data_IF_983859669451
#
_entry.id   IF_983859669451
#
_cell.length_a   1.000
_cell.length_b   1.000
_cell.length_c   1.000
_cell.angle_alpha   90.00
_cell.angle_beta   90.00
_cell.angle_gamma   90.00
#
_symmetry.space_group_name_H-M   'P 1'
#
loop_
_entity.id
_entity.type
_entity.pdbx_description
1 polymer ?
#
# COMPACT_ATOMS: atom_id res chain seq x y z
N UNK A 1 -2.97 27.08 28.09
CA UNK A 1 -1.88 28.46 28.06
C UNK A 1 -1.02 28.09 28.91
N UNK A 2 -0.12 27.69 28.54
CA UNK A 2 1.33 28.14 29.37
C UNK A 2 2.41 28.19 28.22
N UNK A 3 2.97 29.46 28.11
CA UNK A 3 4.34 29.80 27.72
C UNK A 3 5.32 30.02 28.41
N UNK A 4 6.62 29.80 28.13
CA UNK A 4 7.80 30.46 28.11
C UNK A 4 8.37 31.00 27.21
N UNK A 5 9.28 31.95 26.99
CA UNK A 5 10.47 32.60 25.84
C UNK A 5 11.45 31.99 26.49
N UNK A 6 13.04 32.20 25.86
CA UNK A 6 13.22 33.02 24.73
C UNK A 6 14.94 32.46 25.40
N UNK A 7 15.80 33.07 23.52
CA UNK A 7 17.13 33.22 23.51
C UNK A 7 17.90 32.36 22.88
N UNK A 8 18.13 32.84 21.30
CA UNK A 8 19.01 33.25 20.91
C UNK A 8 20.64 32.88 21.42
N UNK A 9 21.38 32.37 20.06
CA UNK A 9 23.06 33.02 20.17
C UNK A 9 23.44 32.05 18.38
N UNK A 10 23.61 33.29 17.75
CA UNK A 10 24.24 33.19 16.41
C UNK A 10 25.49 32.54 16.89
N UNK A 11 26.41 31.88 15.81
CA UNK A 11 27.87 32.47 15.55
C UNK A 11 28.34 31.62 14.30
N UNK A 12 28.75 32.90 13.83
CA UNK A 12 29.63 33.21 12.81
C UNK A 12 30.18 31.86 11.81
N UNK A 13 30.04 32.26 10.22
CA UNK A 13 31.12 31.84 9.36
C UNK A 13 32.38 30.96 9.30
N UNK A 14 32.09 30.06 9.16
CA UNK A 14 33.89 29.54 8.24
C UNK A 14 34.31 29.11 6.98
N UNK A 15 34.39 29.61 6.31
CA UNK A 15 36.09 29.54 4.94
C UNK A 15 35.26 28.50 4.17
N UNK A 16 35.63 28.78 2.93
CA UNK A 16 35.74 28.08 2.02
C UNK A 16 36.84 27.22 2.11
N UNK A 17 36.81 25.72 1.52
CA UNK A 17 38.39 25.00 1.19
C UNK A 17 37.76 24.49 -0.09
N UNK A 18 38.38 24.74 -0.82
CA UNK A 18 38.33 24.67 -2.27
C UNK A 18 39.15 23.20 -2.10
N UNK A 19 38.45 21.75 -3.07
CA UNK A 19 38.59 20.78 -3.00
C UNK A 19 37.92 20.27 -4.24
N UNK A 20 38.43 20.62 -5.56
CA UNK A 20 38.29 20.33 -6.72
C UNK A 20 37.28 18.85 -7.43
N UNK A 21 36.49 18.84 -7.61
CA UNK A 21 35.20 17.97 -8.51
C UNK A 21 35.82 17.08 -9.21
N UNK A 22 36.23 15.96 -9.47
CA UNK A 22 36.37 15.50 -10.82
C UNK A 22 35.47 14.26 -11.12
N UNK A 23 34.59 15.28 -11.93
CA UNK A 23 33.00 14.48 -12.84
C UNK A 23 33.48 13.53 -13.86
N UNK A 24 33.50 12.67 -14.36
CA UNK A 24 33.64 11.90 -15.36
C UNK A 24 32.58 12.04 -15.98
N UNK A 25 32.43 13.03 -17.20
CA UNK A 25 31.44 13.14 -17.88
C UNK A 25 31.21 11.57 -18.68
N UNK A 26 29.78 10.55 -18.26
CA UNK A 26 29.48 9.76 -18.48
C UNK A 26 29.04 9.54 -20.11
N UNK A 27 29.40 9.89 -21.18
CA UNK A 27 29.02 10.14 -22.28
C UNK A 27 30.09 9.22 -23.58
N UNK A 28 31.20 8.45 -22.76
CA UNK A 28 31.80 7.66 -23.80
C UNK A 28 32.04 5.96 -22.81
N UNK A 29 31.10 5.67 -22.72
CA UNK A 29 31.02 4.50 -22.14
C UNK A 29 29.71 3.52 -22.78
N UNK A 30 29.74 3.67 -23.72
CA UNK A 30 28.40 2.87 -24.74
C UNK A 30 29.37 2.40 -25.60
N UNK A 31 30.70 3.20 -26.31
CA UNK A 31 31.39 2.53 -27.18
C UNK A 31 32.14 1.10 -26.97
N UNK A 32 32.71 1.01 -25.98
CA UNK A 32 33.71 0.18 -25.38
C UNK A 32 33.14 -1.30 -25.00
N UNK A 33 31.90 -1.36 -24.61
CA UNK A 33 31.04 -2.54 -24.18
C UNK A 33 30.64 -3.43 -25.23
N UNK A 34 30.46 -3.60 -26.25
CA UNK A 34 30.46 -4.65 -27.61
C UNK A 34 31.51 -4.61 -28.18
N UNK A 35 32.96 -5.16 -27.32
CA UNK A 35 34.33 -5.20 -27.60
C UNK A 35 34.72 -6.14 -26.62
N UNK A 36 34.78 -7.46 -26.70
CA UNK A 36 35.35 -8.87 -26.10
C UNK A 36 34.26 -9.80 -26.59
N UNK A 37 34.64 -10.15 -27.80
CA UNK A 37 34.24 -11.20 -27.85
C UNK A 37 35.54 -12.45 -27.63
N UNK A 38 35.24 -13.76 -26.96
CA UNK A 38 36.40 -15.22 -27.02
C UNK A 38 37.26 -14.95 -25.52
N UNK A 39 36.55 -15.86 -24.33
CA UNK A 39 37.21 -16.89 -23.98
C UNK A 39 36.18 -17.52 -23.03
N UNK A 40 35.06 -18.20 -23.64
CA UNK A 40 34.51 -19.22 -22.91
C UNK A 40 35.20 -20.48 -22.80
N UNK A 41 36.20 -20.72 -22.23
CA UNK A 41 36.38 -22.22 -21.58
C UNK A 41 34.98 -23.35 -21.38
N UNK A 42 34.64 -24.61 -21.82
CA UNK A 42 33.28 -25.14 -21.75
C UNK A 42 33.30 -25.67 -20.48
N UNK A 43 32.76 -25.40 -19.60
CA UNK A 43 31.91 -25.84 -18.30
C UNK A 43 30.19 -25.58 -18.55
N UNK A 44 29.23 -26.94 -18.10
CA UNK A 44 27.85 -27.11 -18.54
C UNK A 44 27.67 -25.87 -17.69
N UNK A 45 26.22 -25.14 -17.31
CA UNK A 45 25.61 -23.82 -16.42
C UNK A 45 25.50 -24.72 -15.29
N UNK A 46 26.43 -24.54 -14.37
CA UNK A 46 25.85 -25.31 -12.84
C UNK A 46 24.59 -24.56 -12.65
N UNK A 47 23.57 -24.84 -12.13
CA UNK A 47 22.14 -24.18 -11.46
C UNK A 47 22.93 -23.72 -10.07
N UNK A 48 23.17 -22.18 -10.52
CA UNK A 48 23.55 -21.18 -9.08
C UNK A 48 22.21 -20.26 -9.19
N UNK A 49 21.80 -20.95 -7.71
CA UNK A 49 21.26 -19.70 -6.88
C UNK A 49 21.63 -18.51 -6.60
N UNK A 50 21.53 -17.68 -7.40
CA UNK A 50 21.47 -16.15 -6.77
C UNK A 50 20.09 -15.37 -6.83
N UNK A 51 19.72 -15.39 -5.40
CA UNK A 51 18.42 -14.64 -4.90
C UNK A 51 17.49 -15.76 -5.02
N UNK A 52 17.52 -17.08 -5.01
CA UNK A 52 16.59 -18.21 -4.40
C UNK A 52 15.87 -18.46 -6.08
N UNK A 53 16.00 -18.19 -6.83
CA UNK A 53 15.02 -18.42 -8.60
C UNK A 53 16.21 -19.24 -9.51
N UNK A 54 15.57 -20.58 -9.42
CA UNK A 54 15.53 -21.52 -10.46
C UNK A 54 16.03 -20.99 -12.39
N UNK A 55 16.60 -20.40 -12.56
CA UNK A 55 16.70 -20.02 -13.74
C UNK A 55 17.21 -21.02 -15.06
N UNK A 56 15.90 -21.67 -15.31
CA UNK A 56 16.16 -22.57 -16.41
C UNK A 56 17.41 -21.68 -17.59
N UNK A 57 18.47 -22.85 -18.32
CA UNK A 57 19.33 -22.40 -19.32
C UNK A 57 18.86 -21.89 -20.39
N UNK A 58 18.53 -20.24 -20.24
CA UNK A 58 18.48 -19.05 -21.23
C UNK A 58 19.83 -18.68 -21.94
N UNK A 59 19.78 -18.36 -23.14
CA UNK A 59 21.39 -17.89 -23.72
C UNK A 59 22.43 -16.95 -22.57
N UNK A 60 23.54 -17.11 -22.96
CA UNK A 60 24.90 -16.41 -21.88
C UNK A 60 24.46 -14.84 -21.52
N UNK A 61 23.73 -14.19 -22.72
CA UNK A 61 23.00 -12.95 -22.92
C UNK A 61 22.01 -12.52 -21.76
N UNK A 62 21.17 -13.78 -21.75
CA UNK A 62 20.03 -13.98 -20.78
C UNK A 62 20.31 -13.88 -19.11
N UNK A 63 21.35 -14.94 -18.77
CA UNK A 63 21.98 -14.58 -17.40
C UNK A 63 22.85 -13.49 -17.52
N UNK A 64 23.41 -13.34 -18.42
CA UNK A 64 23.97 -11.78 -18.05
C UNK A 64 23.03 -10.84 -17.24
N UNK A 65 21.87 -10.31 -18.59
CA UNK A 65 21.24 -9.24 -18.23
C UNK A 65 20.04 -9.66 -16.99
N UNK A 66 19.62 -10.66 -16.31
CA UNK A 66 19.22 -11.17 -15.35
C UNK A 66 20.52 -11.19 -13.86
N UNK A 67 21.54 -10.88 -14.11
CA UNK A 67 22.71 -10.76 -13.15
C UNK A 67 22.48 -9.15 -13.29
N UNK A 68 22.36 -8.31 -13.79
CA UNK A 68 22.19 -6.83 -14.31
C UNK A 68 21.13 -6.83 -13.29
N UNK A 69 20.15 -6.92 -13.72
CA UNK A 69 18.68 -6.62 -12.85
C UNK A 69 18.55 -7.26 -11.69
N UNK A 70 19.07 -8.32 -11.30
CA UNK A 70 19.41 -7.85 -9.93
C UNK A 70 20.14 -7.10 -8.77
N UNK A 71 21.37 -7.06 -9.53
CA UNK A 71 21.84 -6.07 -8.93
C UNK A 71 21.28 -4.77 -9.09
N UNK A 72 21.17 -3.79 -10.05
CA UNK A 72 20.50 -2.85 -10.54
C UNK A 72 19.02 -2.80 -9.68
N UNK A 73 18.29 -3.62 -9.57
CA UNK A 73 16.87 -3.56 -9.16
C UNK A 73 16.26 -4.86 -8.54
N UNK A 74 16.69 -5.04 -7.49
CA UNK A 74 16.83 -6.56 -6.51
C UNK A 74 15.26 -6.43 -6.28
N UNK A 75 14.61 -5.20 -6.05
CA UNK A 75 13.04 -5.36 -5.61
C UNK A 75 12.62 -5.64 -6.46
N UNK A 76 12.60 -5.52 -7.91
CA UNK A 76 11.58 -5.75 -8.74
C UNK A 76 12.04 -7.09 -9.43
N UNK A 77 12.67 -7.93 -8.74
CA UNK A 77 12.87 -9.42 -9.16
C UNK A 77 11.54 -10.12 -8.25
N UNK A 78 10.95 -9.65 -7.52
CA UNK A 78 9.59 -10.19 -6.70
C UNK A 78 8.51 -10.19 -7.60
N UNK A 79 8.76 -9.60 -8.17
CA UNK A 79 7.48 -9.66 -9.41
C UNK A 79 7.27 -10.91 -10.44
N UNK A 80 8.74 -11.57 -10.20
CA UNK A 80 9.04 -12.82 -11.33
C UNK A 80 8.53 -14.03 -10.50
N UNK A 81 7.79 -15.15 -10.89
CA UNK A 81 7.71 -16.34 -10.42
C UNK A 81 8.65 -17.47 -11.00
N UNK A 82 9.08 -17.97 -9.52
CA UNK A 82 10.37 -18.98 -9.89
C UNK A 82 10.61 -19.82 -10.55
N UNK A 83 9.00 -20.28 -11.19
CA UNK A 83 8.89 -21.70 -12.03
C UNK A 83 8.68 -20.90 -13.40
N UNK A 84 8.50 -19.95 -13.27
CA UNK A 84 8.35 -19.55 -14.91
C UNK A 84 9.93 -19.05 -15.50
N UNK A 85 10.01 -19.25 -17.20
CA UNK A 85 11.29 -19.47 -17.48
C UNK A 85 10.77 -17.35 -18.25
N UNK A 86 11.75 -16.56 -17.81
CA UNK A 86 11.58 -15.41 -18.25
C UNK A 86 12.47 -15.07 -20.11
N UNK A 87 12.57 -14.15 -20.57
CA UNK A 87 13.22 -14.04 -21.44
C UNK A 87 14.50 -12.57 -20.55
N UNK A 88 15.22 -12.82 -20.22
CA UNK A 88 16.15 -11.85 -19.31
C UNK A 88 16.70 -10.51 -20.12
N UNK A 89 16.92 -11.08 -21.34
CA UNK A 89 17.47 -9.68 -21.85
C UNK A 89 16.14 -8.86 -22.47
N UNK A 90 15.46 -10.01 -23.08
CA UNK A 90 13.94 -8.28 -23.07
C UNK A 90 13.32 -7.88 -22.08
N UNK A 91 13.27 -8.16 -20.82
CA UNK A 91 13.02 -7.82 -19.77
C UNK A 91 13.98 -7.05 -19.10
N UNK A 92 15.22 -6.88 -19.59
CA UNK A 92 16.30 -5.77 -19.31
C UNK A 92 16.08 -4.69 -20.19
N UNK A 93 16.12 -4.60 -21.21
CA UNK A 93 15.91 -4.20 -22.39
C UNK A 93 14.57 -2.83 -22.37
N UNK A 94 13.23 -3.71 -22.03
CA UNK A 94 12.42 -3.46 -21.63
C UNK A 94 12.30 -2.34 -20.26
N UNK A 95 12.59 -2.52 -19.33
CA UNK A 95 13.05 -1.75 -18.11
C UNK A 95 13.88 -0.71 -18.49
N UNK A 96 14.60 -0.83 -19.27
CA UNK A 96 16.14 0.02 -19.49
C UNK A 96 15.11 1.47 -20.51
N UNK A 97 14.35 0.36 -21.18
CA UNK A 97 13.68 2.25 -22.53
C UNK A 97 12.68 2.19 -21.50
N UNK A 98 11.37 2.23 -20.42
CA UNK A 98 10.85 2.60 -19.24
C UNK A 98 10.85 3.28 -18.76
N UNK A 99 12.62 3.45 -18.65
CA UNK A 99 13.21 4.55 -17.18
C UNK A 99 13.73 5.66 -18.14
N UNK A 100 14.22 5.38 -19.39
CA UNK A 100 14.46 6.41 -20.42
C UNK A 100 13.15 7.14 -20.89
N UNK A 101 12.47 6.68 -21.00
CA UNK A 101 10.71 7.40 -21.69
C UNK A 101 10.42 8.21 -20.22
N UNK A 102 10.66 7.30 -19.37
CA UNK A 102 10.00 8.18 -17.83
C UNK A 102 10.91 9.74 -17.74
N UNK A 103 12.19 9.24 -17.82
CA UNK A 103 13.22 10.57 -17.90
C UNK A 103 12.78 11.72 -18.39
N UNK A 104 12.70 11.31 -19.84
CA UNK A 104 12.28 12.14 -20.78
C UNK A 104 11.04 12.90 -20.76
N UNK A 105 10.48 12.10 -20.30
CA UNK A 105 8.51 12.96 -20.02
C UNK A 105 8.73 13.60 -18.93
N UNK A 106 9.53 12.97 -17.54
CA UNK A 106 9.49 14.39 -16.46
C UNK A 106 10.50 15.77 -17.08
N UNK A 107 11.30 15.54 -17.66
CA UNK A 107 12.72 16.85 -18.21
C UNK A 107 11.38 17.41 -18.73
N UNK A 108 10.71 17.03 -19.73
CA UNK A 108 9.52 17.84 -20.46
C UNK A 108 8.05 18.51 -20.12
N UNK A 109 8.24 17.81 -18.47
CA UNK A 109 6.94 18.61 -17.90
C UNK A 109 7.25 19.91 -17.13
N UNK A 110 8.21 20.70 -16.82
CA UNK A 110 8.20 22.17 -16.68
C UNK A 110 8.12 23.52 -17.77
N UNK A 111 8.72 22.59 -18.90
CA UNK A 111 8.34 23.25 -20.31
C UNK A 111 6.62 23.33 -20.27
N UNK A 112 5.84 22.17 -20.45
CA UNK A 112 4.57 21.59 -20.70
C UNK A 112 3.41 22.06 -19.34
N UNK A 113 3.66 22.08 -18.43
CA UNK A 113 2.87 22.03 -16.89
C UNK A 113 3.46 23.19 -16.29
N UNK A 114 3.75 23.93 -16.12
CA UNK A 114 4.36 25.38 -15.52
C UNK A 114 3.29 26.02 -14.71
N UNK A 115 2.35 26.16 -16.00
CA UNK A 115 1.51 27.03 -15.93
C UNK A 115 -0.04 26.32 -15.61
N UNK A 116 -0.36 25.33 -14.98
CA UNK A 116 -1.36 24.36 -14.77
C UNK A 116 -0.94 24.01 -12.39
N UNK A 117 -1.74 24.74 -12.17
CA UNK A 117 -1.78 24.33 -10.64
C UNK A 117 -2.03 23.00 -10.21
N UNK A 118 -2.67 22.68 -11.75
CA UNK A 118 -3.19 20.91 -11.37
C UNK A 118 -2.58 19.96 -12.06
N UNK A 119 -1.65 18.61 -11.84
CA UNK A 119 -1.72 17.85 -13.48
C UNK A 119 -3.35 17.23 -13.29
N UNK A 120 -3.92 17.48 -14.89
CA UNK A 120 -5.42 16.59 -15.01
C UNK A 120 -5.04 15.54 -15.83
N UNK A 121 -5.82 14.55 -15.89
CA UNK A 121 -6.32 13.57 -16.29
C UNK A 121 -5.59 13.59 -18.00
N UNK A 122 -6.26 14.66 -18.59
CA UNK A 122 -5.98 14.35 -19.75
C UNK A 122 -4.25 14.17 -20.14
N UNK A 123 -3.56 15.31 -19.38
CA UNK A 123 -2.14 15.37 -18.96
C UNK A 123 -1.75 13.94 -19.21
N UNK A 124 -1.84 12.92 -18.56
CA UNK A 124 -1.59 11.51 -18.20
C UNK A 124 -1.87 10.73 -19.44
N UNK A 125 -2.42 10.49 -20.28
CA UNK A 125 -2.97 9.43 -20.87
C UNK A 125 -1.65 9.20 -21.87
N UNK A 126 -0.39 10.10 -22.35
CA UNK A 126 0.83 8.75 -22.60
C UNK A 126 1.45 8.45 -21.72
N UNK A 127 1.39 8.92 -20.66
CA UNK A 127 1.92 8.04 -19.44
C UNK A 127 1.11 6.45 -19.03
N UNK A 128 -0.15 6.95 -19.07
CA UNK A 128 -1.21 5.80 -19.05
C UNK A 128 -0.98 4.90 -20.10
N UNK A 129 -1.22 5.24 -21.29
CA UNK A 129 -1.05 4.31 -22.86
C UNK A 129 0.47 3.22 -22.17
N UNK A 130 1.48 4.12 -22.15
CA UNK A 130 2.95 3.63 -21.49
C UNK A 130 3.14 2.32 -20.11
N UNK A 131 2.25 3.03 -18.78
CA UNK A 131 2.18 1.66 -18.38
C UNK A 131 0.91 0.82 -18.46
N UNK A 132 0.36 0.35 -19.56
CA UNK A 132 -0.64 -0.29 -19.90
C UNK A 132 0.08 -1.62 -21.10
N UNK A 133 0.82 -0.95 -21.71
CA UNK A 133 1.64 -1.91 -22.57
C UNK A 133 2.24 -3.19 -22.79
N UNK A 134 2.41 -3.23 -21.12
CA UNK A 134 2.67 -4.99 -20.83
C UNK A 134 3.13 -5.22 -19.16
N UNK A 135 2.68 -5.79 -18.99
CA UNK A 135 1.73 -6.55 -17.63
C UNK A 135 2.97 -6.25 -16.76
N UNK A 136 3.85 -5.68 -16.69
CA UNK A 136 4.88 -4.86 -15.96
C UNK A 136 5.80 -3.72 -15.75
N UNK A 137 5.10 -2.85 -16.89
CA UNK A 137 5.59 -1.41 -17.08
C UNK A 137 4.85 -0.78 -16.06
N UNK A 138 3.87 -1.00 -15.66
CA UNK A 138 3.69 -0.03 -14.13
C UNK A 138 4.36 -0.27 -13.29
N UNK A 139 5.18 -1.38 -12.89
CA UNK A 139 5.86 -1.49 -11.83
C UNK A 139 7.45 -0.52 -11.96
N UNK A 140 7.95 -0.75 -13.47
CA UNK A 140 9.18 -0.14 -13.55
C UNK A 140 8.94 1.78 -13.49
N UNK A 141 7.95 2.01 -14.30
CA UNK A 141 7.67 3.38 -14.48
C UNK A 141 7.51 4.05 -13.02
N UNK A 142 6.97 3.51 -12.52
CA UNK A 142 6.74 3.68 -10.52
C UNK A 142 8.41 3.71 -10.49
N UNK A 143 8.99 2.37 -10.45
CA UNK A 143 10.19 2.58 -9.93
C UNK A 143 11.20 3.65 -9.95
N UNK A 144 11.22 3.82 -11.52
CA UNK A 144 11.65 5.16 -12.02
C UNK A 144 11.42 6.49 -11.82
N UNK A 145 9.89 6.36 -11.71
CA UNK A 145 9.56 7.79 -10.81
C UNK A 145 9.69 7.88 -9.42
N UNK A 146 9.72 6.94 -8.72
CA UNK A 146 10.21 6.73 -6.93
C UNK A 146 11.43 7.16 -7.40
N UNK A 147 12.89 7.16 -8.37
CA UNK A 147 14.21 7.18 -7.93
C UNK A 147 14.11 8.53 -8.14
N UNK A 148 13.95 8.93 -9.53
CA UNK A 148 13.76 10.46 -9.90
C UNK A 148 13.25 11.50 -8.65
N UNK A 149 11.90 11.42 -8.38
CA UNK A 149 11.15 11.85 -6.56
C UNK A 149 12.17 11.96 -5.79
N UNK A 150 13.45 11.04 -5.45
CA UNK A 150 14.20 11.17 -4.57
C UNK A 150 15.57 12.17 -4.29
N UNK A 151 15.29 13.30 -3.35
CA UNK A 151 16.12 14.47 -3.54
C UNK A 151 17.82 14.12 -3.15
N UNK A 152 17.87 13.32 -2.74
CA UNK A 152 18.82 12.59 -2.51
C UNK A 152 19.83 12.29 -3.26
N UNK A 153 19.16 11.82 -4.45
CA UNK A 153 20.02 10.74 -5.66
C UNK A 153 19.48 12.24 -6.96
N UNK A 154 18.47 12.77 -7.09
CA UNK A 154 18.71 13.90 -8.07
C UNK A 154 18.75 15.26 -7.72
N UNK A 155 19.65 15.99 -7.84
CA UNK A 155 20.07 17.26 -7.80
C UNK A 155 18.80 18.62 -8.49
N UNK A 156 18.08 17.98 -9.24
CA UNK A 156 17.11 19.24 -10.41
C UNK A 156 15.94 18.68 -9.51
N UNK A 157 16.00 19.65 -8.44
CA UNK A 157 14.21 20.21 -7.56
C UNK A 157 12.94 20.02 -8.58
N UNK A 158 13.14 20.53 -9.62
CA UNK A 158 12.12 20.63 -10.03
C UNK A 158 11.28 19.40 -11.52
N UNK A 159 12.51 18.54 -11.70
CA UNK A 159 11.98 16.78 -11.94
C UNK A 159 11.97 16.20 -10.36
N UNK A 160 11.80 16.39 -9.57
CA UNK A 160 11.98 15.82 -8.07
C UNK A 160 10.49 16.35 -7.86
N UNK A 161 10.00 17.19 -7.82
CA UNK A 161 8.58 17.89 -7.84
C UNK A 161 8.15 17.08 -8.50
N UNK A 162 8.05 17.38 -9.98
CA UNK A 162 7.02 17.10 -10.96
C UNK A 162 7.14 15.25 -11.07
N UNK A 163 8.27 14.40 -10.22
CA UNK A 163 8.03 12.64 -10.39
C UNK A 163 7.33 12.45 -9.38
N UNK A 164 7.21 13.16 -8.13
CA UNK A 164 6.64 12.96 -6.55
C UNK A 164 5.13 12.81 -7.07
N UNK A 165 4.65 14.06 -7.88
CA UNK A 165 3.66 14.46 -8.04
C UNK A 165 3.27 13.08 -9.38
N UNK A 166 3.79 13.22 -10.01
CA UNK A 166 3.37 11.96 -11.14
C UNK A 166 2.58 10.93 -10.05
N UNK A 167 4.04 10.21 -9.02
CA UNK A 167 3.55 9.39 -8.70
C UNK A 167 2.41 8.93 -7.76
N UNK A 168 2.02 10.54 -7.65
CA UNK A 168 0.88 10.16 -6.96
C UNK A 168 -0.60 10.41 -7.29
N UNK A 169 -0.88 11.11 -8.78
CA UNK A 169 -1.45 10.79 -9.30
C UNK A 169 -1.73 9.53 -10.38
N UNK A 170 -0.38 8.78 -10.38
CA UNK A 170 -0.93 7.49 -10.99
C UNK A 170 -1.66 6.40 -10.09
N UNK A 171 -0.89 6.80 -8.92
CA UNK A 171 -1.38 5.67 -7.44
C UNK A 171 -3.07 5.92 -7.74
N UNK A 172 -3.42 7.42 -7.38
CA UNK A 172 -4.71 7.58 -7.59
C UNK A 172 -5.56 6.91 -8.51
N UNK A 173 -4.87 7.24 -10.27
CA UNK A 173 -5.49 6.58 -11.13
C UNK A 173 -5.86 5.27 -10.64
N UNK A 174 -5.06 4.56 -10.49
CA UNK A 174 -4.71 2.88 -10.26
C UNK A 174 -6.08 2.54 -9.24
N UNK A 175 -6.00 3.62 -8.25
CA UNK A 175 -7.06 3.40 -7.04
C UNK A 175 -8.18 3.99 -7.79
N UNK A 176 -8.60 4.70 -8.73
CA UNK A 176 -10.10 5.03 -9.10
C UNK A 176 -10.59 3.39 -10.00
N UNK A 177 -9.57 2.98 -10.46
CA UNK A 177 -10.25 1.43 -11.20
C UNK A 177 -10.30 0.76 -10.41
N UNK A 178 -9.82 0.40 -8.99
CA UNK A 178 -10.04 -0.60 -8.36
C UNK A 178 -11.12 -0.30 -7.49
N UNK A 179 -11.27 1.15 -6.93
CA UNK A 179 -12.36 1.53 -6.55
C UNK A 179 -13.73 1.05 -7.43
N UNK A 180 -13.67 1.39 -8.56
CA UNK A 180 -14.80 0.95 -9.49
C UNK A 180 -15.28 -0.34 -9.72
N UNK A 181 -14.08 -1.11 -9.64
CA UNK A 181 -13.96 -2.86 -9.44
C UNK A 181 -15.04 -3.07 -8.47
N UNK A 182 -14.74 -2.60 -7.15
CA UNK A 182 -14.47 -2.82 -5.96
C UNK A 182 -16.57 -2.74 -5.59
N UNK A 183 -17.22 -1.29 -6.14
CA UNK A 183 -18.46 -1.23 -6.48
C UNK A 183 -19.37 -2.30 -7.08
N UNK A 184 -18.48 -3.11 -8.11
CA UNK A 184 -18.95 -4.07 -8.75
C UNK A 184 -19.21 -5.45 -8.35
N UNK A 185 -18.92 -5.54 -7.17
CA UNK A 185 -18.40 -6.79 -6.60
C UNK A 185 -19.86 -7.29 -5.57
N UNK A 186 -19.93 -8.05 -5.40
CA UNK A 186 -21.10 -8.61 -4.46
C UNK A 186 -21.70 -7.70 -3.28
N UNK A 187 -22.48 -7.38 -2.35
CA UNK A 187 -22.72 -6.30 -1.38
C UNK A 187 -22.04 -7.52 -0.07
N UNK A 188 -21.90 -8.79 -0.12
CA UNK A 188 -21.30 -9.08 0.61
C UNK A 188 -19.93 -9.20 0.66
N UNK A 189 -19.58 -9.09 -0.69
CA UNK A 189 -17.89 -8.82 -0.83
C UNK A 189 -17.28 -7.52 -0.27
N UNK A 190 -18.31 -6.48 -0.33
CA UNK A 190 -18.28 -4.94 -0.09
C UNK A 190 -17.62 -4.80 1.15
N UNK A 191 -16.84 -4.93 2.03
CA UNK A 191 -16.38 -5.37 3.17
C UNK A 191 -15.90 -3.61 3.79
N UNK A 192 -16.14 -2.90 4.82
CA UNK A 192 -16.46 -1.59 5.01
C UNK A 192 -14.55 -1.07 5.35
N UNK A 193 -13.55 -2.17 6.29
CA UNK A 193 -12.26 -2.67 6.05
C UNK A 193 -11.41 -2.27 4.68
N UNK A 194 -12.32 -2.89 3.70
CA UNK A 194 -11.33 -2.76 2.52
C UNK A 194 -11.55 -0.95 1.71
N UNK A 195 -12.66 -0.54 2.36
CA UNK A 195 -12.86 0.68 1.93
C UNK A 195 -11.95 1.46 2.51
N UNK A 196 -12.03 1.42 3.80
CA UNK A 196 -11.63 2.00 5.09
C UNK A 196 -9.36 2.15 4.29
N UNK A 197 -8.81 0.83 3.94
CA UNK A 197 -7.76 0.45 3.72
C UNK A 197 -7.44 1.65 2.61
N UNK A 198 -8.82 1.09 1.17
CA UNK A 198 -8.82 1.77 0.00
C UNK A 198 -8.64 3.64 0.05
N UNK A 199 -9.46 4.16 1.05
CA UNK A 199 -9.23 5.46 1.63
C UNK A 199 -8.29 5.90 2.18
N UNK A 200 -7.74 5.16 2.93
CA UNK A 200 -5.92 5.42 3.37
C UNK A 200 -4.86 5.28 2.63
N UNK A 201 -5.12 4.41 1.35
CA UNK A 201 -3.92 4.60 0.39
C UNK A 201 -4.19 5.32 -0.50
N UNK A 202 -5.70 6.07 -0.56
CA UNK A 202 -6.07 7.54 -1.91
C UNK A 202 -4.93 8.68 -0.70
N UNK A 203 -5.73 8.97 0.37
CA UNK A 203 -4.81 9.78 1.05
C UNK A 203 -3.54 9.82 0.94
N UNK A 204 -2.75 8.92 1.46
CA UNK A 204 -1.58 8.76 1.92
C UNK A 204 -0.90 7.78 0.78
N UNK A 205 -1.33 8.64 -0.50
CA UNK A 205 -0.68 8.27 -1.70
C UNK A 205 0.96 8.06 -1.97
N UNK A 206 1.72 9.16 -1.04
CA UNK A 206 2.88 8.64 -0.71
C UNK A 206 3.89 7.61 0.23
N UNK A 207 3.09 7.33 1.20
CA UNK A 207 3.18 5.58 2.26
C UNK A 207 2.33 4.60 1.50
N UNK A 208 2.89 3.58 1.77
CA UNK A 208 2.90 1.87 1.76
C UNK A 208 1.80 1.55 2.49
N UNK A 209 0.58 2.01 2.53
CA UNK A 209 -0.61 1.17 3.76
C UNK A 209 -0.89 -0.03 2.88
N UNK A 210 -0.77 -0.95 4.11
CA UNK A 210 -0.49 -2.49 3.57
C UNK A 210 -1.75 -2.83 4.22
N UNK A 211 -2.70 -3.64 3.83
CA UNK A 211 -3.97 -4.15 3.36
C UNK A 211 -3.71 -5.40 4.33
N UNK A 212 -2.66 -6.04 4.79
CA UNK A 212 -2.21 -7.58 4.90
C UNK A 212 -1.92 -7.24 6.56
N UNK A 213 -1.10 -6.08 6.67
CA UNK A 213 -1.30 -5.85 8.09
C UNK A 213 -2.64 -4.78 9.09
N UNK A 214 -3.03 -4.48 8.38
CA UNK A 214 -4.34 -3.73 8.79
C UNK A 214 -5.64 -4.97 9.30
N UNK A 215 -5.47 -6.12 8.44
CA UNK A 215 -6.26 -7.76 8.78
C UNK A 215 -5.49 -8.07 9.39
N UNK A 216 -4.66 -8.14 9.75
CA UNK A 216 -3.81 -8.82 11.14
C UNK A 216 -3.98 -8.07 12.11
N UNK A 217 -4.34 -6.70 12.38
CA UNK A 217 -4.17 -6.13 13.53
C UNK A 217 -5.61 -5.88 13.94
N UNK A 218 -7.11 -5.97 13.14
CA UNK A 218 -8.14 -6.38 13.24
C UNK A 218 -8.31 -7.82 13.45
N UNK A 219 -7.77 -8.78 13.19
CA UNK A 219 -7.42 -10.64 13.52
C UNK A 219 -7.04 -10.60 15.15
N UNK A 220 -5.92 -9.70 15.64
CA UNK A 220 -5.72 -9.45 16.98
C UNK A 220 -6.16 -9.12 17.94
N UNK A 221 -7.09 -7.70 17.63
CA UNK A 221 -8.35 -7.49 18.17
C UNK A 221 -9.53 -8.37 18.23
N UNK A 222 -9.51 -9.36 17.44
CA UNK A 222 -10.64 -9.99 17.63
C UNK A 222 -10.62 -11.45 18.40
N UNK A 223 -8.92 -12.13 18.49
CA UNK A 223 -8.91 -12.86 19.58
C UNK A 223 -8.83 -12.42 20.39
N UNK A 224 -8.60 -11.03 21.17
CA UNK A 224 -8.61 -10.37 22.70
C UNK A 224 -10.06 -10.14 22.95
N UNK A 225 -10.50 -10.21 21.86
CA UNK A 225 -12.16 -9.95 22.55
C UNK A 225 -12.82 -11.78 22.85
N UNK A 226 -12.09 -12.55 21.79
CA UNK A 226 -12.36 -14.07 21.97
C UNK A 226 -11.50 -14.66 23.71
N UNK A 227 -10.33 -13.82 23.82
CA UNK A 227 -9.91 -14.24 25.15
C UNK A 227 -11.24 -13.82 26.26
N UNK A 228 -11.57 -12.48 26.23
CA UNK A 228 -11.96 -11.57 27.17
C UNK A 228 -13.57 -12.55 27.35
N UNK A 229 -14.01 -12.71 26.37
CA UNK A 229 -15.71 -14.46 26.13
C UNK A 229 -15.11 -15.53 26.57
N UNK A 230 -14.26 -15.82 26.35
CA UNK A 230 -13.76 -17.18 27.42
C UNK A 230 -14.14 -17.46 28.76
N UNK A 231 -13.45 -16.36 29.33
CA UNK A 231 -13.55 -15.58 30.49
C UNK A 231 -14.16 -15.86 31.27
N UNK A 232 -15.35 -15.07 30.56
CA UNK A 232 -17.09 -14.68 31.09
C UNK A 232 -18.21 -15.91 30.66
N UNK A 233 -17.65 -16.42 29.67
CA UNK A 233 -19.14 -17.38 28.88
C UNK A 233 -18.31 -18.52 28.13
N UNK A 234 -17.56 -19.33 29.06
CA UNK A 234 -16.95 -20.24 28.40
C UNK A 234 -17.40 -21.08 27.15
N UNK A 235 -18.49 -21.63 27.62
CA UNK A 235 -19.71 -22.29 26.96
C UNK A 235 -20.20 -21.39 25.90
N UNK A 236 -19.97 -20.35 25.37
CA UNK A 236 -20.25 -19.69 23.99
C UNK A 236 -20.08 -20.71 22.57
N UNK A 237 -21.46 -20.05 22.22
CA UNK A 237 -21.43 -21.33 20.68
C UNK A 237 -19.89 -21.05 19.63
N UNK A 238 -19.51 -19.42 20.10
CA UNK A 238 -18.44 -19.25 19.20
C UNK A 238 -17.22 -20.11 19.44
N UNK A 239 -16.87 -20.84 20.19
CA UNK A 239 -15.87 -21.72 20.77
C UNK A 239 -15.65 -23.38 20.20
N UNK A 240 -16.64 -23.23 19.83
CA UNK A 240 -17.73 -24.76 19.17
C UNK A 240 -17.87 -24.74 17.07
N UNK A 241 -17.33 -23.43 16.87
CA UNK A 241 -17.55 -22.79 15.76
C UNK A 241 -16.60 -23.33 14.66
N UNK A 242 -16.83 -24.29 14.11
CA UNK A 242 -15.66 -24.53 13.04
C UNK A 242 -14.74 -23.19 12.19
N UNK A 243 -13.36 -23.84 12.41
CA UNK A 243 -12.62 -22.54 12.05
C UNK A 243 -12.79 -21.86 10.10
N UNK A 244 -13.57 -22.88 9.23
CA UNK A 244 -13.01 -22.50 8.06
C UNK A 244 -14.90 -21.59 8.09
N UNK A 245 -15.64 -21.78 9.14
CA UNK A 245 -16.47 -21.07 9.03
C UNK A 245 -16.28 -19.23 9.91
N UNK A 246 -15.69 -19.44 10.74
CA UNK A 246 -14.90 -18.34 11.23
C UNK A 246 -13.88 -17.11 10.03
N UNK A 247 -13.19 -18.33 9.33
CA UNK A 247 -12.64 -17.67 8.04
C UNK A 247 -13.57 -17.19 7.17
N UNK A 248 -14.68 -17.49 7.17
CA UNK A 248 -15.46 -17.25 6.01
C UNK A 248 -16.40 -15.91 6.25
N UNK A 249 -16.46 -15.21 7.83
CA UNK A 249 -17.11 -14.05 8.12
C UNK A 249 -16.00 -13.22 8.60
N UNK A 250 -14.64 -13.40 8.07
CA UNK A 250 -13.65 -12.65 7.77
C UNK A 250 -13.80 -12.03 6.63
N UNK A 251 -13.87 -12.82 5.25
CA UNK A 251 -13.95 -12.43 4.10
C UNK A 251 -15.22 -11.90 3.36
N UNK A 252 -16.49 -11.85 4.27
CA UNK A 252 -17.85 -11.77 3.81
C UNK A 252 -18.51 -10.89 4.70
N UNK A 253 -19.05 -10.50 4.31
CA UNK A 253 -20.40 -9.31 5.41
C UNK A 253 -21.13 -10.87 5.49
N UNK A 254 -22.01 -10.60 6.73
CA UNK A 254 -22.95 -10.81 7.47
C UNK A 254 -24.25 -10.69 6.69
N UNK A 255 -25.14 -12.12 6.28
CA UNK A 255 -26.40 -11.72 6.36
C UNK A 255 -27.18 -11.84 7.36
N UNK A 256 -26.89 -12.21 8.47
CA UNK A 256 -27.71 -12.38 9.66
C UNK A 256 -26.81 -12.57 10.51
N UNK A 257 -26.60 -12.72 12.17
CA UNK A 257 -26.38 -13.00 13.15
C UNK A 257 -26.24 -14.58 13.24
N UNK A 258 -25.02 -14.97 12.88
CA UNK A 258 -24.29 -16.60 13.60
C UNK A 258 -25.09 -17.05 14.55
N UNK A 259 -25.30 -16.13 15.84
CA UNK A 259 -25.42 -16.70 17.26
C UNK A 259 -27.41 -16.10 17.70
N UNK A 260 -27.49 -16.90 18.61
CA UNK A 260 -29.14 -15.81 19.43
C UNK A 260 -28.07 -14.61 19.62
N UNK A 261 -29.45 -14.27 20.47
CA UNK A 261 -29.67 -12.52 20.42
C UNK A 261 -28.66 -12.42 21.97
N UNK A 262 -28.67 -13.63 23.14
CA UNK A 262 -27.74 -13.28 24.37
C UNK A 262 -26.80 -13.49 23.76
N UNK A 263 -26.10 -14.75 23.32
CA UNK A 263 -24.64 -14.99 22.77
C UNK A 263 -24.12 -13.71 21.95
N UNK A 264 -25.27 -13.22 21.27
CA UNK A 264 -24.70 -11.87 20.16
C UNK A 264 -24.18 -10.14 21.61
N UNK A 265 -25.09 -10.21 22.39
CA UNK A 265 -24.76 -9.81 23.80
C UNK A 265 -24.10 -9.65 24.27
N UNK A 266 -23.30 -10.91 24.34
CA UNK A 266 -22.02 -11.31 24.98
C UNK A 266 -20.99 -11.00 24.37
N UNK A 267 -21.20 -11.10 22.99
CA UNK A 267 -19.66 -10.68 22.05
C UNK A 267 -19.67 -9.54 21.74
N UNK A 268 -20.75 -8.46 21.75
CA UNK A 268 -20.66 -7.09 22.23
C UNK A 268 -20.02 -6.44 23.15
N UNK A 269 -20.51 -6.72 24.10
CA UNK A 269 -20.36 -6.13 25.63
C UNK A 269 -18.84 -6.46 25.65
N UNK A 270 -17.82 -7.47 25.38
CA UNK A 270 -16.55 -8.34 25.59
C UNK A 270 -15.69 -7.18 23.93
N UNK A 271 -16.14 -7.09 22.86
CA UNK A 271 -15.97 -6.38 22.25
C UNK A 271 -15.87 -4.53 22.73
N UNK A 272 -16.97 -4.34 22.96
CA UNK A 272 -16.83 -2.86 23.86
C UNK A 272 -16.05 -2.68 24.89
N UNK A 273 -16.06 -3.66 25.47
CA UNK A 273 -14.50 -3.71 26.47
C UNK A 273 -12.89 -3.71 26.14
N UNK A 274 -12.79 -4.69 24.88
CA UNK A 274 -11.59 -4.64 23.99
C UNK A 274 -11.33 -3.47 23.47
N UNK A 275 -12.61 -2.78 22.90
CA UNK A 275 -12.31 -1.59 21.74
C UNK A 275 -11.57 -0.90 23.12
N UNK A 276 -12.65 -0.20 23.66
CA UNK A 276 -12.65 0.92 24.50
C UNK A 276 -11.80 1.25 26.00
N UNK A 277 -11.75 -0.65 26.65
CA UNK A 277 -10.67 -0.39 27.59
C UNK A 277 -9.70 -0.59 27.64
N UNK A 278 -9.46 -2.20 27.20
CA UNK A 278 -8.10 -2.53 27.15
C UNK A 278 -7.42 -2.31 25.91
N UNK A 279 -7.48 -1.38 24.69
CA UNK A 279 -6.72 -1.35 24.01
C UNK A 279 -7.29 0.37 23.91
N UNK A 280 -7.61 0.91 24.42
CA UNK A 280 -7.85 1.92 24.96
C UNK A 280 -8.56 2.88 23.35
N UNK A 281 -9.64 2.52 22.57
CA UNK A 281 -9.66 3.14 21.56
C UNK A 281 -10.57 4.46 21.71
N UNK A 282 -10.34 5.85 21.32
CA UNK A 282 -10.92 6.32 21.40
C UNK A 282 -10.96 8.06 20.16
N UNK A 283 -12.45 8.17 20.10
CA UNK A 283 -12.71 9.39 19.01
C UNK A 283 -11.56 10.97 19.42
N UNK A 284 -11.58 11.54 18.57
CA UNK A 284 -10.88 13.04 18.19
C UNK A 284 -11.76 13.72 17.46
N UNK A 285 -12.30 14.39 18.09
CA UNK A 285 -13.75 15.70 17.10
C UNK A 285 -12.69 16.54 16.69
N UNK A 286 -11.77 16.92 17.18
CA UNK A 286 -10.79 18.27 17.13
C UNK A 286 -10.63 18.23 15.52
N UNK A 287 -10.10 17.10 15.10
CA UNK A 287 -9.21 17.18 13.69
C UNK A 287 -9.99 16.36 12.64
N UNK A 288 -11.22 16.62 12.05
CA UNK A 288 -11.35 15.34 11.17
C UNK A 288 -11.10 15.02 9.39
N UNK A 289 -10.07 16.28 9.03
CA UNK A 289 -8.93 16.47 8.24
C UNK A 289 -7.55 15.82 8.49
N UNK A 290 -7.34 15.06 10.00
CA UNK A 290 -5.90 15.14 10.02
C UNK A 290 -5.91 13.67 9.66
N UNK A 291 -5.24 13.16 8.64
CA UNK A 291 -4.35 12.00 8.25
C UNK A 291 -4.47 10.90 9.12
N UNK A 292 -4.06 11.49 10.33
CA UNK A 292 -3.95 10.23 11.57
C UNK A 292 -5.33 9.77 12.12
N UNK A 293 -6.26 10.90 12.09
CA UNK A 293 -7.24 10.34 12.11
C UNK A 293 -8.21 10.16 11.42
N UNK A 294 -8.06 9.84 9.82
CA UNK A 294 -9.01 9.39 9.13
C UNK A 294 -8.74 8.17 8.52
N UNK A 295 -7.11 7.56 8.40
CA UNK A 295 -6.50 6.65 7.97
C UNK A 295 -6.51 5.37 8.41
N UNK A 296 -7.01 3.86 8.60
CA UNK A 296 -7.39 3.06 9.34
C UNK A 296 -6.15 2.37 9.78
N UNK A 297 -5.14 2.38 9.19
CA UNK A 297 -3.78 1.93 10.03
C UNK A 297 -3.35 2.71 10.98
N UNK A 298 -3.45 4.31 10.48
CA UNK A 298 -2.80 5.46 11.40
C UNK A 298 -4.16 5.30 12.88
N UNK A 299 -5.18 5.17 12.66
CA UNK A 299 -6.29 4.78 13.69
C UNK A 299 -5.31 3.76 14.78
N UNK A 300 -5.27 2.27 14.22
CA UNK A 300 -5.36 1.17 14.53
C UNK A 300 -4.10 1.12 15.04
N UNK A 301 -2.54 2.01 14.72
CA UNK A 301 -1.74 1.95 15.65
C UNK A 301 -1.58 3.06 16.54
N UNK A 302 -2.43 4.20 16.75
CA UNK A 302 -2.53 4.73 17.78
C UNK A 302 -3.71 4.71 18.73
N UNK A 303 -4.68 3.88 18.28
CA UNK A 303 -6.04 4.05 19.24
C UNK A 303 -6.67 4.91 19.56
N UNK A 304 -6.48 5.46 18.63
CA UNK A 304 -7.09 7.14 18.50
C UNK A 304 -7.30 7.60 17.08
N UNK A 305 -8.90 8.15 16.58
CA UNK A 305 -9.13 8.55 15.46
C UNK A 305 -10.56 9.01 15.24
N UNK A 306 -11.38 8.94 14.01
CA UNK A 306 -12.82 9.44 13.76
C UNK A 306 -13.64 8.57 14.14
N UNK A 307 -14.53 9.29 14.40
CA UNK A 307 -16.20 7.74 14.84
C UNK A 307 -15.77 7.23 13.63
N UNK A 308 -16.09 7.48 12.42
CA UNK A 308 -16.44 6.65 11.18
C UNK A 308 -15.15 5.54 11.23
N UNK A 309 -14.16 5.74 11.19
CA UNK A 309 -13.21 4.68 11.33
C UNK A 309 -12.80 3.63 12.44
N UNK A 310 -13.39 4.54 13.51
CA UNK A 310 -13.50 3.61 15.05
C UNK A 310 -14.67 2.43 14.77
N UNK A 311 -15.59 2.86 14.11
CA UNK A 311 -16.91 2.20 13.74
C UNK A 311 -16.65 1.11 12.37
N UNK A 312 -16.11 1.53 12.03
CA UNK A 312 -15.27 0.45 11.11
C UNK A 312 -14.43 -0.32 11.73
N UNK A 313 -13.36 -0.26 12.23
CA UNK A 313 -12.89 -1.01 12.87
C UNK A 313 -13.65 -2.19 13.86
N UNK A 314 -14.72 -1.63 14.62
CA UNK A 314 -16.03 -2.22 15.64
C UNK A 314 -16.54 -3.52 14.80
N UNK A 315 -16.99 -2.68 13.85
CA UNK A 315 -17.80 -3.51 12.70
C UNK A 315 -16.93 -4.39 12.54
N UNK A 316 -15.79 -4.26 12.04
CA UNK A 316 -14.89 -5.53 11.62
C UNK A 316 -14.31 -6.69 12.42
N UNK A 317 -14.11 -5.74 13.67
CA UNK A 317 -14.11 -6.61 15.07
C UNK A 317 -15.31 -7.80 15.20
N UNK A 318 -16.68 -7.31 15.48
CA UNK A 318 -17.74 -8.19 15.73
C UNK A 318 -18.46 -8.70 14.26
N UNK A 319 -17.96 -8.51 12.86
CA UNK A 319 -18.12 -9.69 11.91
C UNK A 319 -17.07 -10.95 11.82
N UNK A 320 -16.06 -10.43 12.32
CA UNK A 320 -15.05 -11.73 12.32
C UNK A 320 -15.32 -13.10 13.79
N UNK A 321 -16.23 -12.28 14.46
CA UNK A 321 -17.11 -13.27 16.00
C UNK A 321 -18.64 -13.45 15.73
N UNK A 322 -18.37 -13.22 14.39
CA UNK A 322 -20.35 -13.64 13.98
C UNK A 322 -21.21 -12.73 14.24
N UNK A 323 -20.94 -11.82 14.32
CA UNK A 323 -22.15 -10.24 14.99
C UNK A 323 -22.15 -9.10 13.93
N UNK A 324 -23.26 -9.37 13.20
CA UNK A 324 -23.73 -8.41 12.39
C UNK A 324 -24.22 -6.74 12.57
N UNK A 325 -23.37 -5.76 12.36
CA UNK A 325 -23.83 -4.57 12.62
C UNK A 325 -23.85 -3.79 11.17
N UNK A 326 -25.61 -3.57 11.37
CA UNK A 326 -25.84 -1.91 10.35
C UNK A 326 -25.29 -1.07 10.59
N UNK A 327 -24.29 -0.67 9.37
CA UNK A 327 -23.81 1.12 9.15
C UNK A 327 -25.27 1.84 9.28
N UNK A 328 -24.94 3.20 10.07
CA UNK A 328 -26.16 4.49 10.06
C UNK A 328 -25.64 5.83 10.00
N UNK A 329 -25.87 6.22 8.01
CA UNK A 329 -25.15 7.13 8.12
C UNK A 329 -26.29 8.32 8.55
N UNK A 330 -26.28 9.50 9.52
CA UNK A 330 -27.14 10.18 9.73
C UNK A 330 -25.94 11.66 9.52
N UNK A 331 -26.93 12.59 9.13
CA UNK A 331 -25.96 14.34 9.21
C UNK A 331 -25.00 14.30 10.40
N UNK A 332 -23.81 14.16 10.21
CA UNK A 332 -22.44 14.55 11.02
C UNK A 332 -22.15 13.68 12.12
N UNK A 333 -22.85 12.11 12.02
CA UNK A 333 -22.42 11.08 12.63
C UNK A 333 -23.02 9.86 11.84
N UNK A 334 -22.13 9.22 11.97
CA UNK A 334 -21.68 7.28 11.89
C UNK A 334 -22.07 6.50 13.10
N UNK A 335 -22.88 5.86 13.03
CA UNK A 335 -23.70 4.80 13.60
C UNK A 335 -23.45 3.31 13.48
N UNK A 336 -23.51 2.30 14.61
CA UNK A 336 -23.44 1.15 14.55
C UNK A 336 -24.68 0.56 14.90
N UNK A 337 -25.29 0.48 14.33
CA UNK A 337 -26.84 -0.81 14.90
C UNK A 337 -26.50 -2.22 15.18
N UNK A 338 -26.84 -2.94 16.19
CA UNK A 338 -27.10 -4.47 15.76
C UNK A 338 -28.33 -4.72 15.98
N UNK A 339 -29.42 -5.63 15.73
CA UNK A 339 -30.34 -5.95 15.80
C UNK A 339 -30.47 -8.15 15.90
N UNK A 340 -31.65 -7.99 16.92
CA UNK A 340 -31.50 -9.15 16.80
C UNK A 340 -31.33 -10.37 15.48
N UNK A 341 -32.41 -9.79 14.60
CA UNK A 341 -32.18 -10.59 13.32
C UNK A 341 -32.29 -9.44 12.13
N UNK A 342 -31.76 -9.65 11.10
CA UNK A 342 -31.66 -8.97 9.54
C UNK A 342 -33.01 -9.60 8.48
N UNK A 343 -33.15 -10.77 8.49
CA UNK A 343 -33.68 -11.96 7.87
C UNK A 343 -35.14 -11.23 7.87
N UNK A 344 -36.01 -10.81 8.98
CA UNK A 344 -37.23 -10.50 9.04
C UNK A 344 -37.48 -8.78 8.60
N UNK A 345 -37.25 -8.19 7.29
CA UNK A 345 -38.31 -7.06 7.09
C UNK A 345 -39.01 -7.46 5.92
N UNK A 346 -40.63 -7.88 6.41
CA UNK A 346 -41.35 -7.86 5.70
C UNK A 346 -42.99 -7.46 6.80
N UNK A 347 -42.87 -5.92 7.20
CA UNK A 347 -44.15 -5.27 8.08
C UNK A 347 -44.46 -4.31 7.59
#
# INVERSE_FOLDING_TARGET
MVRTCKEDGDWESDKEVDGGVYIPSNARLLDKTLGVTSRMHRDKPRQLTSYGMKIQPTSAESYASFTKCGKLWPQLLKLYNPKQVYNWLAEFQLRVNKGALVRQYVASMSSKMYHLEEIQDSSLAEMEAMMNDHERSYHFIMDELINKGNPLRNSDLTEVYYAEKLVCCLKKQQLKKFWNNFKQVPPEEQLLEKGAVFVAKWIQSSMAVSPVLVSRQLDLLAEAVREVLRSRHPFHSIFSTPLDLVEQWKQKALTDNQFGPSECQQVLVALGEVIFNHSGFYTDNNMHYNVDNACINMVLDRCQGSPIIICIIYESVARRLGVKCDTLSLPEHFLLRWKESYMYVNG
#
